data_IF_765401785084
#
_entry.id   IF_765401785084
#
_cell.length_a   1.000
_cell.length_b   1.000
_cell.length_c   1.000
_cell.angle_alpha   90.00
_cell.angle_beta   90.00
_cell.angle_gamma   90.00
#
_symmetry.space_group_name_H-M   'P 1'
#
loop_
_entity.id
_entity.type
_entity.pdbx_description
1 polymer ?
#
# COMPACT_ATOMS: atom_id res chain seq x y z
N UNK A 1 29.92 15.43 -2.01
CA UNK A 1 29.02 14.48 -2.28
C UNK A 1 27.76 14.85 -2.11
N UNK A 2 26.62 15.05 -3.03
CA UNK A 2 25.39 14.94 -2.77
C UNK A 2 24.75 13.51 -2.30
N UNK A 3 24.53 14.04 -0.87
CA UNK A 3 23.87 13.03 -0.29
C UNK A 3 22.59 12.21 -1.05
N UNK A 4 22.51 11.18 -1.47
CA UNK A 4 21.20 10.40 -2.11
C UNK A 4 20.45 10.40 -1.13
N UNK A 5 19.09 11.40 -0.83
CA UNK A 5 18.60 11.44 -0.08
C UNK A 5 17.37 10.97 -0.81
N UNK A 6 17.26 9.00 -0.23
CA UNK A 6 16.78 7.81 -1.16
C UNK A 6 15.26 8.62 -0.67
N UNK A 7 14.23 9.06 -1.49
CA UNK A 7 13.01 9.29 -0.49
C UNK A 7 12.61 8.02 -0.16
N UNK A 8 12.57 8.18 1.31
CA UNK A 8 12.23 7.10 2.36
C UNK A 8 11.39 6.83 1.56
N UNK A 9 11.06 5.33 0.72
CA UNK A 9 9.76 4.58 0.27
C UNK A 9 9.01 4.51 1.69
N UNK A 10 7.80 5.34 1.84
CA UNK A 10 6.94 5.66 3.08
C UNK A 10 6.02 4.21 3.32
N UNK A 11 6.87 3.41 3.00
CA UNK A 11 6.73 1.78 4.05
C UNK A 11 6.44 1.88 5.57
N UNK A 12 4.99 2.34 5.54
CA UNK A 12 4.12 3.05 6.82
C UNK A 12 4.28 1.83 7.91
N UNK A 13 4.22 0.79 7.23
CA UNK A 13 4.44 -0.61 7.97
C UNK A 13 4.96 -1.63 7.26
N UNK A 14 5.57 -2.71 7.90
CA UNK A 14 6.14 -4.11 6.92
C UNK A 14 5.33 -4.99 6.92
N UNK A 15 4.40 -4.92 7.57
CA UNK A 15 3.24 -6.14 7.17
C UNK A 15 2.39 -5.93 6.30
N UNK A 16 1.98 -4.55 5.89
CA UNK A 16 0.87 -3.69 5.28
C UNK A 16 1.70 -4.10 3.32
N UNK A 17 3.27 -3.88 3.63
CA UNK A 17 4.03 -4.55 2.19
C UNK A 17 3.29 -5.44 1.99
N UNK A 18 3.96 -6.71 2.99
CA UNK A 18 3.71 -8.33 2.74
C UNK A 18 2.11 -8.52 2.00
N UNK A 19 1.38 -7.90 2.60
CA UNK A 19 -0.35 -8.21 2.31
C UNK A 19 -0.49 -7.44 0.90
N UNK A 20 0.12 -6.56 0.54
CA UNK A 20 0.21 -5.35 -0.79
C UNK A 20 0.91 -6.39 -1.84
N UNK A 21 2.79 -7.14 -1.54
CA UNK A 21 2.92 -7.72 -2.12
C UNK A 21 2.37 -9.21 -3.18
N UNK A 22 1.71 -9.45 -1.68
CA UNK A 22 0.72 -11.16 -2.21
C UNK A 22 -0.50 -10.82 -3.28
N UNK A 23 -1.15 -9.29 -2.84
CA UNK A 23 -2.02 -8.96 -3.33
C UNK A 23 -1.88 -9.08 -4.90
N UNK A 24 -0.70 -7.93 -4.73
CA UNK A 24 0.16 -7.47 -6.49
C UNK A 24 0.67 -8.96 -7.30
N UNK A 25 0.97 -9.84 -6.71
CA UNK A 25 1.69 -10.83 -7.33
C UNK A 25 0.12 -11.98 -7.59
N UNK A 26 -0.63 -11.72 -7.39
CA UNK A 26 -2.08 -12.64 -7.50
C UNK A 26 -3.33 -12.19 -8.33
N UNK A 27 -3.18 -10.99 -8.55
CA UNK A 27 -4.41 -9.78 -8.84
C UNK A 27 -4.99 -9.38 -8.06
N UNK A 28 -5.20 -9.73 -7.13
CA UNK A 28 -5.93 -9.63 -5.84
C UNK A 28 -6.34 -8.02 -5.90
N UNK A 29 -7.39 -7.42 -4.81
CA UNK A 29 -8.04 -6.45 -4.33
C UNK A 29 -8.28 -6.61 -2.45
N UNK A 30 -7.31 -5.41 -1.56
CA UNK A 30 -7.28 -5.57 -0.81
C UNK A 30 -8.98 -4.69 -0.68
N UNK A 31 -9.59 -5.03 0.71
CA UNK A 31 -10.65 -4.51 1.70
C UNK A 31 -10.22 -4.48 2.95
N UNK A 32 -10.21 -3.01 3.35
CA UNK A 32 -9.72 -2.40 4.44
C UNK A 32 -10.17 -1.22 4.79
N UNK A 33 -10.10 -0.86 6.18
CA UNK A 33 -10.29 0.64 6.44
C UNK A 33 -9.42 1.55 6.07
N UNK A 34 -8.03 1.17 6.24
CA UNK A 34 -7.20 2.36 5.74
C UNK A 34 -6.92 1.81 4.57
N UNK A 35 -6.82 2.69 3.33
CA UNK A 35 -6.30 2.05 2.28
C UNK A 35 -5.47 3.00 1.83
N UNK A 36 -5.05 3.79 2.90
CA UNK A 36 -3.51 4.41 2.42
C UNK A 36 -2.36 3.84 1.92
N UNK A 37 -1.64 3.11 2.77
CA UNK A 37 -0.39 2.37 2.77
C UNK A 37 -0.94 1.41 1.28
N UNK A 38 -2.29 1.09 0.67
CA UNK A 38 -2.61 -0.26 -0.37
C UNK A 38 -2.37 0.72 -1.74
N UNK A 39 -3.00 1.95 -1.57
CA UNK A 39 -2.80 3.12 -2.63
C UNK A 39 -1.48 3.15 -3.11
N UNK A 40 -0.80 3.59 -1.72
CA UNK A 40 0.71 4.03 -2.06
C UNK A 40 1.17 3.11 -2.66
N UNK A 41 1.03 1.63 -2.56
CA UNK A 41 1.84 0.82 -3.01
C UNK A 41 1.21 0.19 -4.68
N UNK A 42 0.11 1.46 -4.96
CA UNK A 42 -0.54 1.16 -6.40
C UNK A 42 -1.02 -0.15 -6.63
N UNK A 43 -2.10 -0.61 -5.23
CA UNK A 43 -3.32 -1.21 -5.22
C UNK A 43 -4.21 -0.50 -5.49
N UNK A 44 -5.32 -0.89 -6.18
CA UNK A 44 -6.93 -0.11 -5.93
C UNK A 44 -7.34 -0.82 -4.64
N UNK A 45 -7.38 -0.58 -3.53
CA UNK A 45 -8.36 -1.15 -2.64
C UNK A 45 -9.40 -0.13 -1.95
N UNK A 46 -10.28 -1.12 -1.66
CA UNK A 46 -11.78 -0.83 -1.20
C UNK A 46 -11.94 -0.44 0.75
N UNK A 47 -12.33 0.31 0.70
CA UNK A 47 -12.81 0.66 2.18
C UNK A 47 -14.12 0.41 2.36
N UNK A 48 -14.61 -0.74 3.18
CA UNK A 48 -16.11 -1.56 3.21
C UNK A 48 -16.84 -0.33 4.12
N UNK A 49 -16.25 0.38 4.98
CA UNK A 49 -16.88 1.44 5.32
C UNK A 49 -17.34 2.98 5.04
N UNK A 50 -16.84 2.89 3.49
CA UNK A 50 -16.76 4.36 2.79
C UNK A 50 -18.14 4.30 2.56
N UNK A 51 -18.50 5.57 2.27
CA UNK A 51 -20.30 5.34 1.28
C UNK A 51 -19.78 5.27 -0.03
N UNK A 52 -20.66 5.21 -0.60
CA UNK A 52 -20.92 4.71 -2.58
C UNK A 52 -21.14 6.09 -2.88
#
# INVERSE_FOLDING_TARGET
>A
MKGYQMASVNVRNLPDAFIAAIALANGFTVVTRDTSPFEAAGLNAINPWGTA
#
